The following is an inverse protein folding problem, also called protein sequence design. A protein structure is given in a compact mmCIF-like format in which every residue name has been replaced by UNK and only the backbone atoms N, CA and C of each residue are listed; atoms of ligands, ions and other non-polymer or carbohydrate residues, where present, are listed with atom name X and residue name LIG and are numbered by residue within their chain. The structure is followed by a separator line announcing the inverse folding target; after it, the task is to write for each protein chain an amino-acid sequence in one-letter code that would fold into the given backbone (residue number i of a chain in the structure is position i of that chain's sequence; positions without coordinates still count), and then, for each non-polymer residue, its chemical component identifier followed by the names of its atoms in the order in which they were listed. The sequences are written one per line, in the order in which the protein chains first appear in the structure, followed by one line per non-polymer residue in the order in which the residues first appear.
data_IF_924328193991
#
_entry.id   IF_924328193991
#
_cell.length_a   1.000
_cell.length_b   1.000
_cell.length_c   1.000
_cell.angle_alpha   90.00
_cell.angle_beta   90.00
_cell.angle_gamma   90.00
#
_symmetry.space_group_name_H-M   'P 1'
#
loop_
_entity.id
_entity.type
_entity.pdbx_description
1 polymer ?
#
# COMPACT_ATOMS: atom_id res chain seq x y z
N UNK A 1 -6.84 3.24 30.57
CA UNK A 1 -7.16 2.86 29.58
C UNK A 1 -6.57 1.64 29.52
N UNK A 2 -6.90 0.01 29.44
CA UNK A 2 -5.89 -1.08 29.31
C UNK A 2 -5.28 -0.84 28.29
N UNK A 3 -4.12 -1.56 28.39
CA UNK A 3 -3.18 -2.05 26.60
C UNK A 3 -3.89 -2.34 25.81
N UNK A 4 -5.11 -3.81 26.12
CA UNK A 4 -5.56 -4.34 25.10
C UNK A 4 -6.91 -3.00 24.60
N UNK A 5 -7.33 -2.34 25.31
CA UNK A 5 -8.38 -1.23 25.28
C UNK A 5 -7.77 0.35 24.08
N UNK A 6 -6.70 0.02 24.22
CA UNK A 6 -5.76 0.97 23.69
C UNK A 6 -5.78 0.31 22.33
N UNK A 7 -5.29 -1.01 21.47
CA UNK A 7 -5.14 -1.71 20.68
C UNK A 7 -6.49 -1.81 19.81
N UNK A 8 -7.58 -1.96 20.59
CA UNK A 8 -9.06 -2.18 20.07
C UNK A 8 -9.15 -0.85 19.39
N UNK A 9 -8.91 0.31 20.54
CA UNK A 9 -9.30 1.66 19.74
C UNK A 9 -8.81 2.19 18.31
N UNK A 10 -7.28 1.90 18.59
CA UNK A 10 -6.90 1.66 17.14
C UNK A 10 -7.38 1.29 15.92
N UNK A 11 -7.67 -0.38 16.57
CA UNK A 11 -8.13 -0.79 15.13
C UNK A 11 -9.66 -0.60 15.07
N UNK A 12 -10.60 -0.07 16.06
CA UNK A 12 -11.60 0.36 15.44
C UNK A 12 -11.53 1.17 14.64
N UNK A 13 -10.36 2.54 14.68
CA UNK A 13 -10.35 3.27 13.63
C UNK A 13 -10.15 2.96 12.24
N UNK A 14 -8.90 1.77 11.95
CA UNK A 14 -8.37 1.27 11.13
C UNK A 14 -7.76 0.10 10.97
N UNK A 15 -7.52 -0.63 9.84
CA UNK A 15 -6.88 -1.82 10.00
C UNK A 15 -5.65 -1.56 10.30
N UNK A 16 -4.85 -2.28 11.35
CA UNK A 16 -3.36 -1.92 11.66
C UNK A 16 -2.45 -3.45 11.62
N UNK A 17 -1.58 -3.40 11.49
CA UNK A 17 -0.48 -4.15 11.35
C UNK A 17 -0.43 -4.97 12.93
N UNK A 18 0.35 -6.11 13.22
CA UNK A 18 1.01 -6.12 14.04
C UNK A 18 2.39 -5.58 14.76
N UNK A 19 2.81 -5.27 13.62
CA UNK A 19 4.00 -4.16 13.87
C UNK A 19 3.58 -2.86 14.12
N UNK A 20 2.54 -2.45 13.41
CA UNK A 20 2.29 -0.83 13.86
C UNK A 20 1.60 -0.79 15.28
N UNK A 21 1.04 -2.14 15.41
CA UNK A 21 0.51 -1.97 17.13
C UNK A 21 1.49 -1.60 17.92
N UNK A 22 2.44 -2.56 17.40
CA UNK A 22 3.94 -3.15 18.61
C UNK A 22 4.37 -1.45 18.62
N UNK A 23 4.55 -0.91 17.34
CA UNK A 23 5.44 0.31 17.69
C UNK A 23 4.27 1.54 18.40
N UNK A 24 3.13 1.69 18.39
CA UNK A 24 2.53 2.88 18.50
C UNK A 24 1.83 2.33 20.60
N UNK A 25 2.14 0.87 20.92
CA UNK A 25 1.64 0.71 22.19
C UNK A 25 3.07 0.44 23.23
N UNK A 26 4.12 0.00 22.69
CA UNK A 26 5.23 -0.19 23.32
C UNK A 26 5.68 1.01 24.95
N UNK A 27 4.98 2.14 24.46
CA UNK A 27 5.31 3.19 25.40
C UNK A 27 3.93 2.82 26.58
N UNK A 28 3.39 2.51 26.57
CA UNK A 28 2.00 1.64 27.45
C UNK A 28 1.97 0.58 27.98
N UNK A 29 3.22 -0.44 26.87
CA UNK A 29 3.44 -1.41 28.01
C UNK A 29 4.41 -1.57 29.22
N UNK A 30 3.49 -2.23 30.56
CA UNK A 30 4.68 -2.75 31.39
C UNK A 30 5.79 -3.13 30.96
N UNK A 31 5.99 -4.21 30.13
CA UNK A 31 7.18 -5.44 29.52
C UNK A 31 6.96 -5.38 27.92
N UNK A 32 7.87 -5.97 27.33
CA UNK A 32 7.32 -6.55 25.85
C UNK A 32 6.61 -8.01 25.91
N UNK A 33 6.71 -8.57 27.36
CA UNK A 33 5.77 -9.63 27.37
C UNK A 33 4.01 -9.37 27.09
N UNK A 34 4.63 -8.46 28.16
CA UNK A 34 2.58 -8.27 28.38
C UNK A 34 2.46 -7.45 27.04
N UNK A 35 2.99 -6.95 26.09
CA UNK A 35 2.65 -6.76 24.95
C UNK A 35 2.36 -7.35 24.10
N UNK A 36 3.40 -8.36 24.03
CA UNK A 36 2.84 -9.71 23.02
C UNK A 36 1.99 -10.77 22.80
N UNK A 37 1.72 -10.84 24.65
CA UNK A 37 0.34 -11.88 25.01
C UNK A 37 -0.97 -10.93 24.24
N UNK A 38 -0.80 -9.99 24.57
CA UNK A 38 -2.10 -8.81 24.25
C UNK A 38 -2.23 -8.97 22.68
N UNK A 39 -0.84 -8.72 21.68
CA UNK A 39 -0.98 -9.27 20.06
C UNK A 39 -1.16 -10.42 19.94
N UNK A 40 -1.02 -11.49 20.91
CA UNK A 40 -1.23 -12.57 20.20
C UNK A 40 -2.82 -12.96 20.69
N UNK A 41 -3.44 -12.26 21.54
CA UNK A 41 -4.43 -12.96 21.58
C UNK A 41 -5.51 -12.12 20.68
N UNK A 42 -5.15 -10.95 20.49
CA UNK A 42 -6.07 -10.06 19.64
C UNK A 42 -5.85 -10.93 17.99
N UNK A 43 -5.02 -11.35 17.79
CA UNK A 43 -4.72 -11.94 16.59
C UNK A 43 -5.12 -13.14 16.59
N UNK A 44 -5.43 -14.07 17.69
CA UNK A 44 -6.12 -15.20 18.00
C UNK A 44 -7.69 -14.73 17.71
N UNK A 45 -8.15 -14.18 17.99
CA UNK A 45 -9.48 -13.45 17.59
C UNK A 45 -9.81 -12.69 16.57
N UNK A 46 -9.04 -13.07 15.55
CA UNK A 46 -9.18 -12.12 14.47
C UNK A 46 -9.45 -10.80 14.43
N UNK A 47 -8.83 -10.08 15.38
CA UNK A 47 -8.88 -8.45 15.37
C UNK A 47 -7.55 -7.78 14.69
N UNK A 48 -6.54 -8.80 14.31
CA UNK A 48 -5.26 -8.19 13.75
C UNK A 48 -5.73 -9.29 12.32
N UNK A 49 -5.25 -9.27 11.17
CA UNK A 49 -5.17 -9.87 9.77
C UNK A 49 -4.10 -8.92 8.88
N UNK A 50 -3.18 -9.69 8.55
CA UNK A 50 -2.39 -9.19 7.62
C UNK A 50 -3.37 -9.20 6.45
N UNK A 51 -4.02 -10.58 6.17
CA UNK A 51 -5.00 -9.81 4.84
C UNK A 51 -5.78 -8.87 4.48
N UNK A 52 -6.64 -8.71 5.73
CA UNK A 52 -6.93 -6.93 5.93
C UNK A 52 -6.34 -5.90 6.01
N UNK A 53 -5.14 -5.98 6.37
CA UNK A 53 -4.19 -4.90 6.55
C UNK A 53 -3.91 -4.47 4.88
N UNK A 54 -3.55 -5.85 4.08
CA UNK A 54 -3.24 -5.69 2.27
C UNK A 54 -4.58 -5.06 1.64
N UNK A 55 -5.29 -5.42 2.35
CA UNK A 55 -6.70 -5.12 1.52
C UNK A 55 -7.18 -3.86 1.45
N UNK A 56 -6.91 -3.63 3.17
CA UNK A 56 -7.17 -2.08 3.34
C UNK A 56 -6.11 -1.22 2.19
N UNK A 57 -4.88 -1.58 2.35
CA UNK A 57 -3.98 -0.40 1.88
C UNK A 57 -4.76 -0.81 0.27
N UNK A 58 -4.83 -1.88 -0.77
CA UNK A 58 -4.80 -1.82 -2.14
C UNK A 58 -6.58 -1.17 -2.32
N UNK A 59 -7.20 -1.14 -1.45
CA UNK A 59 -8.10 -0.28 -1.26
C UNK A 59 -8.18 1.12 -1.91
N UNK A 60 -7.02 1.42 -0.84
CA UNK A 60 -7.02 3.03 -0.79
C UNK A 60 -5.75 3.68 -1.78
N UNK A 61 -5.19 3.24 -2.11
CA UNK A 61 -4.10 3.31 -2.94
C UNK A 61 -4.17 2.85 -4.38
N UNK A 62 -4.79 1.89 -4.89
CA UNK A 62 -4.61 0.95 -6.23
C UNK A 62 -5.31 2.02 -7.28
N UNK A 63 -6.23 2.72 -6.98
CA UNK A 63 -6.78 3.84 -7.83
C UNK A 63 -5.69 4.75 -8.72
N UNK A 64 -4.91 5.35 -7.75
CA UNK A 64 -3.72 6.45 -7.58
C UNK A 64 -2.13 6.20 -7.67
N UNK A 65 -1.47 4.89 -7.23
CA UNK A 65 -0.60 4.36 -7.42
C UNK A 65 -0.14 2.96 -7.79
N UNK A 66 0.90 2.81 -8.12
CA UNK A 66 1.34 1.73 -8.81
C UNK A 66 1.98 0.41 -7.59
N UNK A 67 2.19 -0.68 -7.88
CA UNK A 67 2.82 -1.53 -7.08
C UNK A 67 3.92 -1.69 -6.55
N UNK A 68 5.06 -0.65 -6.89
CA UNK A 68 5.85 -0.31 -6.30
C UNK A 68 5.63 0.44 -5.32
N UNK A 69 5.08 1.05 -5.20
CA UNK A 69 4.79 2.13 -4.24
C UNK A 69 3.81 1.65 -2.91
N UNK A 70 3.09 0.65 -3.48
CA UNK A 70 2.14 0.04 -2.65
C UNK A 70 2.60 -0.87 -2.12
N UNK A 71 3.82 -1.60 -2.60
CA UNK A 71 4.79 -2.41 -1.90
C UNK A 71 5.76 -2.07 -0.67
N UNK A 72 6.31 -0.52 -0.87
CA UNK A 72 6.88 0.23 -0.14
C UNK A 72 5.91 0.22 1.61
N UNK A 73 5.08 0.81 0.95
CA UNK A 73 3.75 1.34 2.09
C UNK A 73 3.45 -0.38 3.37
N UNK A 74 3.56 -1.69 2.17
CA UNK A 74 2.99 -2.84 3.17
C UNK A 74 4.31 -2.99 3.64
N UNK A 75 5.67 -2.70 3.25
CA UNK A 75 6.57 -3.40 3.68
C UNK A 75 7.34 -2.57 5.32
N UNK A 76 7.04 -1.12 5.40
CA UNK A 76 6.79 -0.48 6.14
C UNK A 76 5.95 -0.33 7.17
N UNK A 77 4.85 -1.53 7.27
CA UNK A 77 3.89 -1.77 8.12
C UNK A 77 4.74 -3.08 8.40
N UNK A 78 5.65 -3.57 8.33
CA UNK A 78 6.05 -4.97 8.76
C UNK A 78 5.08 -6.07 8.17
N UNK A 79 4.67 -6.08 7.52
CA UNK A 79 3.83 -7.88 6.93
C UNK A 79 4.84 -8.47 6.23
N UNK A 80 4.81 -9.83 6.38
CA UNK A 80 5.83 -10.90 5.82
C UNK A 80 5.56 -10.81 4.26
N UNK A 81 7.20 -11.30 4.04
CA UNK A 81 7.18 -10.73 2.55
C UNK A 81 6.55 -11.46 1.76
N UNK A 82 6.04 -13.72 2.24
CA UNK A 82 4.90 -13.78 1.40
C UNK A 82 3.77 -13.01 0.99
N UNK A 83 3.24 -12.13 2.34
CA UNK A 83 1.91 -11.37 1.97
C UNK A 83 2.17 -10.15 1.13
N UNK A 84 3.34 -10.17 1.26
CA UNK A 84 4.14 -8.14 0.13
C UNK A 84 3.81 -8.96 -0.51
N UNK A 85 4.47 -10.09 -1.24
CA UNK A 85 4.97 -10.32 -2.75
C UNK A 85 3.46 -10.96 -3.24
N UNK A 86 2.44 -11.50 -2.35
CA UNK A 86 1.26 -11.68 -2.84
C UNK A 86 0.76 -10.66 -3.26
N UNK A 87 0.33 -9.82 -2.62
CA UNK A 87 -0.24 -8.25 -2.97
C UNK A 87 -0.09 -7.95 -4.22
N UNK A 88 1.78 -7.81 -4.31
CA UNK A 88 2.57 -7.16 -5.77
C UNK A 88 1.80 -7.38 -7.13
N UNK A 89 1.66 -9.08 -6.93
CA UNK A 89 1.27 -10.08 -8.00
C UNK A 89 0.17 -10.09 -8.57
N UNK A 90 -0.87 -9.76 -7.38
CA UNK A 90 -2.20 -9.37 -8.00
C UNK A 90 -2.27 -8.20 -8.12
N UNK A 91 -1.60 -7.23 -7.81
CA UNK A 91 -1.82 -5.92 -8.87
C UNK A 91 -0.80 -5.71 -10.12
N UNK A 92 0.21 -6.51 -10.89
CA UNK A 92 0.72 -6.49 -11.77
C UNK A 92 -0.57 -7.00 -13.16
N UNK A 93 -1.53 -7.44 -12.59
CA UNK A 93 -3.18 -7.46 -13.57
C UNK A 93 -3.15 -6.73 -14.04
N UNK A 94 -3.81 -5.65 -13.46
CA UNK A 94 -4.66 -4.59 -13.69
C UNK A 94 -3.50 -3.19 -13.52
N UNK A 95 -2.04 -3.33 -13.43
CA UNK A 95 -1.14 -2.30 -13.52
C UNK A 95 -0.66 -0.98 -14.87
N UNK A 96 -1.27 -2.02 -15.81
CA UNK A 96 -1.53 -1.20 -17.17
C UNK A 96 -2.50 0.12 -17.18
N UNK A 97 -3.78 -0.84 -16.90
CA UNK A 97 -4.84 0.18 -16.70
C UNK A 97 -4.96 1.18 -15.70
N UNK A 98 -4.45 0.86 -14.39
CA UNK A 98 -4.57 1.68 -13.55
C UNK A 98 -3.66 3.18 -13.74
N UNK A 99 -2.45 2.72 -14.38
CA UNK A 99 -1.56 4.03 -14.88
C UNK A 99 -1.97 4.61 -16.11
N UNK A 100 -3.06 3.82 -16.89
CA UNK A 100 -3.57 4.84 -18.07
C UNK A 100 -4.77 5.75 -17.58
N UNK A 101 -5.29 5.09 -16.00
CA UNK A 101 -6.18 5.66 -15.44
C UNK A 101 -5.63 7.47 -15.08
N UNK A 102 -4.82 6.79 -14.28
CA UNK A 102 -4.06 7.66 -13.51
C UNK A 102 -3.56 9.05 -14.68
N UNK A 103 -2.66 8.30 -15.65
CA UNK A 103 -2.68 9.44 -16.85
C UNK A 103 -3.73 10.11 -17.43
N UNK A 104 -4.80 9.56 -17.86
CA UNK A 104 -5.62 10.23 -18.58
C UNK A 104 -6.47 11.41 -17.33
N UNK A 105 -6.54 11.17 -16.33
CA UNK A 105 -7.23 12.04 -15.11
C UNK A 105 -5.67 13.47 -15.38
N UNK A 106 -4.42 13.02 -15.34
CA UNK A 106 -3.40 14.35 -14.74
C UNK A 106 -3.59 14.70 -16.71
N UNK A 107 -3.61 14.22 -17.37
CA UNK A 107 -2.59 15.10 -18.82
C UNK A 107 -3.79 14.50 -19.60
N UNK A 108 -4.76 13.67 -19.78
CA UNK A 108 -5.72 13.43 -21.12
C UNK A 108 -5.36 13.80 -22.75
N UNK A 109 -4.19 14.41 -22.58
CA UNK A 109 -3.51 14.13 -24.04
C UNK A 109 -2.18 13.97 -24.35
N UNK A 110 -1.91 13.24 -25.61
CA UNK A 110 -0.53 13.05 -25.97
C UNK A 110 0.63 14.26 -25.76
N UNK A 111 1.63 13.59 -25.47
CA UNK A 111 2.95 14.14 -25.53
C UNK A 111 3.00 14.72 -26.76
N UNK A 112 3.15 16.45 -26.35
CA UNK A 112 3.69 16.97 -27.72
C UNK A 112 5.07 16.86 -28.63
N UNK A 113 5.90 16.79 -27.46
CA UNK A 113 7.49 16.46 -27.87
C UNK A 113 8.45 15.62 -26.70
N UNK A 114 9.54 15.66 -26.96
CA UNK A 114 9.89 14.87 -25.93
C UNK A 114 10.40 14.97 -24.37
N UNK A 115 10.10 16.56 -24.53
CA UNK A 115 10.19 17.08 -23.09
C UNK A 115 8.74 16.63 -22.16
N UNK A 116 7.66 17.05 -22.70
CA UNK A 116 6.47 16.80 -22.42
C UNK A 116 5.89 15.30 -22.01
N UNK A 117 6.83 14.32 -22.88
CA UNK A 117 6.64 12.90 -22.30
C UNK A 117 7.48 12.47 -21.53
N UNK A 118 8.75 12.90 -21.57
CA UNK A 118 9.52 12.87 -19.92
C UNK A 118 8.90 12.95 -19.25
N UNK A 119 8.07 14.52 -19.19
CA UNK A 119 7.26 14.38 -17.88
C UNK A 119 5.91 13.74 -17.36
N UNK A 120 5.58 13.41 -18.49
CA UNK A 120 4.68 12.14 -18.62
C UNK A 120 5.22 10.72 -17.31
N UNK A 121 5.97 10.48 -18.14
CA UNK A 121 6.52 9.63 -17.56
C UNK A 121 7.46 9.05 -16.09
N UNK A 122 7.52 10.48 -16.28
CA UNK A 122 8.31 10.92 -14.64
C UNK A 122 7.41 11.10 -13.57
N UNK A 123 6.32 11.44 -14.41
CA UNK A 123 4.86 11.50 -13.41
C UNK A 123 4.17 10.20 -12.76
N UNK A 124 4.39 9.21 -13.53
CA UNK A 124 3.49 7.99 -13.48
C UNK A 124 4.84 7.00 -12.69
N UNK A 125 6.06 7.11 -12.86
CA UNK A 125 7.01 6.68 -12.02
C UNK A 125 7.10 7.38 -10.73
N UNK A 126 7.02 8.62 -10.58
CA UNK A 126 6.65 8.63 -8.79
C UNK A 126 5.71 8.13 -8.56
N UNK A 127 4.40 7.97 -9.08
CA UNK A 127 3.26 7.09 -8.24
C UNK A 127 3.95 5.83 -8.16
N UNK A 128 4.68 5.17 -8.70
CA UNK A 128 4.97 4.08 -7.83
C UNK A 128 4.74 2.99 -9.27
N UNK A 129 4.29 3.30 -10.45
CA UNK A 129 3.83 2.32 -11.99
C UNK A 129 5.48 2.33 -12.38
N UNK A 130 5.12 1.00 -12.74
CA UNK A 130 6.74 0.13 -13.61
C UNK A 130 6.76 0.44 -14.82
N UNK A 131 7.98 0.71 -15.15
CA UNK A 131 8.33 1.41 -16.57
C UNK A 131 7.93 0.66 -17.63
N UNK A 132 7.47 -0.96 -17.79
CA UNK A 132 6.63 -1.23 -18.65
C UNK A 132 5.37 -0.74 -18.92
N UNK A 133 4.48 -0.59 -17.91
CA UNK A 133 3.60 0.13 -17.89
C UNK A 133 3.26 1.34 -18.03
N UNK A 134 4.48 1.95 -17.95
CA UNK A 134 4.55 3.35 -18.43
C UNK A 134 4.35 3.72 -19.66
N UNK A 135 5.61 3.07 -20.26
CA UNK A 135 5.88 3.27 -21.48
C UNK A 135 5.00 2.75 -22.62
N UNK A 136 3.78 1.87 -22.57
CA UNK A 136 2.80 1.52 -22.81
C UNK A 136 1.54 2.05 -22.86
N UNK A 137 1.78 3.12 -21.88
CA UNK A 137 0.52 4.12 -21.77
C UNK A 137 0.85 5.37 -21.65
N UNK A 138 1.90 5.75 -22.28
CA UNK A 138 2.75 6.96 -22.91
C UNK A 138 2.92 6.78 -23.91
N UNK A 139 3.30 6.01 -25.09
CA UNK A 139 3.33 5.37 -26.02
C UNK A 139 2.32 5.25 -27.60
N UNK A 140 1.47 4.22 -26.24
CA UNK A 140 -0.68 4.08 -26.86
C UNK A 140 -1.27 5.88 -26.66
N UNK A 141 -0.92 6.53 -26.06
CA UNK A 141 -1.30 7.73 -26.06
C UNK A 141 -1.41 8.51 -27.01
N UNK A 142 -0.18 7.94 -28.02
CA UNK A 142 0.97 8.58 -28.87
C UNK A 142 0.03 8.53 -30.45
N UNK A 143 -0.78 7.47 -30.93
CA UNK A 143 -1.12 6.18 -31.71
C UNK A 143 -2.47 6.70 -31.78
#
# INVERSE_FOLDING_TARGET
MSLKGRALRYLAAREHSRAELERKLAAHAESPEQLAQVLDDLQAKDFISEARVVESVINRRAGRFGAARIRHELQGKGLAPEAVAGAVNSLKASEVERAREVWRKKFGEPAADAAARGKQMRFLAARGFGSEAIRRVVSQAED
#
